data_IF_435667855338
#
_entry.id   IF_435667855338
#
_cell.length_a   1.000
_cell.length_b   1.000
_cell.length_c   1.000
_cell.angle_alpha   90.00
_cell.angle_beta   90.00
_cell.angle_gamma   90.00
#
_symmetry.space_group_name_H-M   'P 1'
#
loop_
_entity.id
_entity.type
_entity.pdbx_description
1 polymer ?
#
# COMPACT_ATOMS: atom_id res chain seq x y z
N UNK A 1 -22.33 -11.43 -9.19
CA UNK A 1 -20.96 -11.09 -8.23
C UNK A 1 -21.09 -9.84 -7.21
N UNK A 2 -20.56 -10.43 -6.08
CA UNK A 2 -20.34 -9.05 -5.25
C UNK A 2 -19.65 -8.32 -5.11
N UNK A 3 -19.67 -7.24 -5.68
CA UNK A 3 -18.50 -5.61 -5.73
C UNK A 3 -18.31 -5.00 -3.98
N UNK A 4 -16.89 -5.40 -4.05
CA UNK A 4 -16.94 -4.78 -2.28
C UNK A 4 -17.07 -3.47 -2.54
N UNK A 5 -17.48 -3.13 -1.11
CA UNK A 5 -18.13 -1.81 -1.05
C UNK A 5 -17.24 -0.95 -0.10
N UNK A 6 -16.38 0.07 -0.47
CA UNK A 6 -15.07 0.56 0.63
C UNK A 6 -15.77 1.80 1.08
N UNK A 7 -15.85 2.42 2.30
CA UNK A 7 -15.90 3.19 3.16
C UNK A 7 -14.69 4.00 3.73
N UNK A 8 -14.55 5.26 3.37
CA UNK A 8 -13.25 5.79 4.30
C UNK A 8 -13.55 6.03 5.89
N UNK A 9 -12.62 5.53 6.04
CA UNK A 9 -12.60 5.71 7.79
C UNK A 9 -11.91 6.90 8.04
N UNK A 10 -10.21 6.97 7.61
CA UNK A 10 -9.17 7.77 8.40
C UNK A 10 -8.35 8.51 7.21
N UNK A 11 -8.51 9.24 6.84
CA UNK A 11 -6.90 9.96 5.97
C UNK A 11 -5.45 9.42 6.54
N UNK A 12 -4.74 8.50 6.04
CA UNK A 12 -3.57 8.06 6.36
C UNK A 12 -2.36 9.14 6.35
N UNK A 13 -2.33 10.12 4.96
CA UNK A 13 -0.96 11.09 4.46
C UNK A 13 -1.79 12.02 4.29
N UNK A 14 -1.25 13.44 4.03
CA UNK A 14 -1.20 14.64 4.05
C UNK A 14 -1.50 14.59 2.13
N UNK A 15 -2.61 14.53 1.72
CA UNK A 15 -2.44 14.78 0.34
C UNK A 15 -4.03 15.20 0.46
N UNK A 16 -4.73 16.46 -0.25
CA UNK A 16 -5.50 17.44 -0.49
C UNK A 16 -6.38 16.05 -0.95
N UNK A 17 -7.80 15.56 -0.10
CA UNK A 17 -8.44 14.35 -0.57
C UNK A 17 -9.93 15.19 -0.51
N UNK A 18 -10.22 15.28 -1.67
CA UNK A 18 -11.99 16.05 -1.98
C UNK A 18 -12.85 15.03 -1.57
N UNK A 19 -13.87 15.19 -0.92
CA UNK A 19 -14.99 14.46 -0.07
C UNK A 19 -15.93 13.90 -0.93
N UNK A 20 -15.61 12.99 -1.17
CA UNK A 20 -17.20 12.34 -2.41
C UNK A 20 -17.55 11.19 -1.32
N UNK A 21 -18.33 11.50 -0.46
CA UNK A 21 -18.84 10.46 0.20
C UNK A 21 -20.05 10.24 -0.49
N UNK A 22 -19.78 8.78 -0.63
CA UNK A 22 -21.46 7.59 -1.31
C UNK A 22 -22.04 7.38 -0.05
N UNK A 23 -23.68 8.20 -0.30
CA UNK A 23 -24.16 7.29 0.98
C UNK A 23 -24.58 6.04 0.43
N UNK A 24 -24.28 5.30 1.67
CA UNK A 24 -25.05 3.40 1.27
C UNK A 24 -26.32 3.45 1.08
N UNK A 25 -26.82 2.50 0.17
CA UNK A 25 -28.35 2.63 -0.03
C UNK A 25 -28.53 1.84 0.96
N UNK A 26 -30.46 2.07 1.33
CA UNK A 26 -30.81 1.89 2.80
C UNK A 26 -31.45 -0.01 1.77
N UNK A 27 -30.62 -0.55 2.08
CA UNK A 27 -30.83 -2.03 2.00
C UNK A 27 -29.24 -2.79 1.85
N UNK A 28 -29.11 -3.42 2.57
CA UNK A 28 -28.50 -5.12 2.20
C UNK A 28 -28.43 -5.73 4.07
N UNK A 29 -28.78 -6.57 4.55
CA UNK A 29 -28.17 -7.46 5.46
C UNK A 29 -27.41 -8.34 4.44
N UNK A 30 -26.07 -8.13 4.50
CA UNK A 30 -24.99 -9.52 4.66
C UNK A 30 -23.76 -9.29 5.00
N UNK A 31 -23.86 -9.71 6.44
CA UNK A 31 -22.14 -9.41 7.09
C UNK A 31 -21.07 -9.73 6.06
N UNK A 32 -20.65 -9.03 5.45
CA UNK A 32 -19.00 -9.31 4.97
C UNK A 32 -18.62 -9.19 6.42
N UNK A 33 -17.02 -9.79 6.64
CA UNK A 33 -16.43 -9.22 7.58
C UNK A 33 -15.45 -7.96 7.12
N UNK A 34 -15.62 -7.29 8.03
CA UNK A 34 -15.49 -5.99 7.74
C UNK A 34 -13.80 -5.81 8.08
N UNK A 35 -13.26 -5.51 6.82
CA UNK A 35 -11.60 -5.80 6.81
C UNK A 35 -11.20 -3.74 7.00
N UNK A 36 -10.15 -3.52 7.72
CA UNK A 36 -9.40 -2.77 7.28
C UNK A 36 -8.67 -2.60 6.32
N UNK A 37 -8.97 -1.57 5.16
CA UNK A 37 -7.84 -1.40 3.77
C UNK A 37 -7.27 -0.11 4.06
N UNK A 38 -6.14 0.05 3.02
CA UNK A 38 -5.88 1.25 2.70
C UNK A 38 -5.75 1.38 1.60
N UNK A 39 -6.21 2.48 0.42
CA UNK A 39 -6.20 3.32 -0.31
C UNK A 39 -5.50 4.12 -0.73
N UNK A 40 -4.29 3.82 -1.81
CA UNK A 40 -3.70 5.15 -2.21
C UNK A 40 -4.44 5.83 -3.44
N UNK A 41 -4.80 6.89 -3.23
CA UNK A 41 -5.53 7.49 -4.92
C UNK A 41 -4.29 8.17 -5.73
N UNK A 42 -4.19 7.65 -7.55
CA UNK A 42 -3.07 8.09 -7.53
C UNK A 42 -3.29 9.26 -8.04
N UNK A 43 -2.78 11.00 -8.51
CA UNK A 43 -3.32 12.29 -9.00
C UNK A 43 -3.18 12.02 -10.47
N UNK A 44 -4.73 12.04 -11.26
CA UNK A 44 -4.60 11.82 -12.65
C UNK A 44 -3.66 12.86 -13.80
N UNK A 45 -3.12 13.76 -12.86
CA UNK A 45 -2.57 14.72 -14.03
C UNK A 45 -1.55 14.44 -14.50
N UNK A 46 -0.77 13.50 -13.10
CA UNK A 46 0.72 13.50 -13.90
C UNK A 46 0.60 12.01 -14.50
N UNK A 47 0.56 12.17 -16.13
CA UNK A 47 -0.25 10.76 -16.80
C UNK A 47 1.15 9.56 -17.30
N UNK A 48 2.27 9.91 -17.14
CA UNK A 48 3.52 9.22 -16.65
C UNK A 48 3.96 8.50 -15.43
N UNK A 49 3.66 9.52 -14.73
CA UNK A 49 4.29 8.90 -13.33
C UNK A 49 3.43 8.58 -12.83
N UNK A 50 2.34 8.19 -12.43
CA UNK A 50 0.96 7.75 -11.78
C UNK A 50 1.05 6.35 -12.41
N UNK A 51 0.96 6.53 -13.71
CA UNK A 51 1.04 4.75 -14.02
C UNK A 51 1.99 4.51 -14.19
N UNK A 52 3.14 4.63 -14.06
CA UNK A 52 4.49 4.18 -14.06
C UNK A 52 4.23 3.11 -12.57
N UNK A 53 4.04 3.94 -11.08
CA UNK A 53 3.50 3.42 -10.11
C UNK A 53 2.70 1.57 -9.88
N UNK A 54 1.73 2.80 -10.83
CA UNK A 54 0.49 1.46 -10.41
C UNK A 54 0.99 0.08 -11.39
N UNK A 55 2.15 0.21 -12.69
CA UNK A 55 2.38 -0.89 -13.45
C UNK A 55 2.94 -1.32 -12.76
N UNK A 56 4.29 -0.73 -12.01
CA UNK A 56 5.18 -1.58 -10.74
C UNK A 56 4.39 -2.36 -9.90
N UNK A 57 3.78 -1.44 -9.37
CA UNK A 57 2.49 -2.34 -7.78
C UNK A 57 1.68 -3.85 -8.75
N UNK A 58 1.01 -3.67 -9.34
CA UNK A 58 0.52 -4.76 -10.58
C UNK A 58 1.38 -5.85 -10.86
N UNK A 59 3.15 -5.44 -11.13
CA UNK A 59 4.18 -6.61 -12.16
C UNK A 59 3.98 -7.15 -10.51
N UNK A 60 4.73 -6.48 -9.33
CA UNK A 60 4.33 -7.27 -7.92
C UNK A 60 4.01 -8.03 -7.75
N UNK A 61 2.71 -7.59 -7.90
CA UNK A 61 1.72 -8.19 -7.33
C UNK A 61 1.13 -9.78 -7.89
N UNK A 62 2.06 -9.76 -9.04
CA UNK A 62 1.96 -11.30 -9.90
C UNK A 62 2.56 -11.78 -9.98
N UNK A 63 3.97 -11.65 -9.15
CA UNK A 63 4.96 -12.39 -9.41
C UNK A 63 4.73 -13.69 -8.33
N UNK A 64 5.76 -14.45 -8.19
CA UNK A 64 5.74 -15.54 -7.22
C UNK A 64 6.04 -15.12 -5.98
N UNK A 65 4.92 -15.96 -5.01
CA UNK A 65 4.79 -15.56 -3.76
C UNK A 65 5.86 -16.53 -2.65
N UNK A 66 6.27 -17.57 -3.14
CA UNK A 66 7.34 -18.44 -2.51
C UNK A 66 8.85 -17.58 -1.48
N UNK A 67 9.13 -16.91 -2.44
CA UNK A 67 10.34 -16.18 -1.95
C UNK A 67 10.24 -15.54 -0.10
N UNK A 68 10.67 -15.83 0.58
CA UNK A 68 10.62 -15.04 2.13
C UNK A 68 10.29 -14.09 2.07
N UNK A 69 11.59 -13.23 1.42
CA UNK A 69 11.39 -11.77 1.27
C UNK A 69 10.11 -11.33 0.89
N UNK A 70 9.11 -11.76 0.31
CA UNK A 70 7.66 -11.79 -0.28
C UNK A 70 6.75 -11.22 0.75
N UNK A 71 7.16 -12.05 1.91
CA UNK A 71 5.87 -11.18 3.29
C UNK A 71 6.46 -9.75 3.85
N UNK A 72 7.82 -9.44 3.09
CA UNK A 72 8.46 -7.93 3.59
C UNK A 72 7.59 -7.08 2.70
N UNK A 73 7.74 -7.11 1.60
CA UNK A 73 7.16 -6.57 0.67
C UNK A 73 5.48 -6.37 1.09
N UNK A 74 5.55 -4.96 0.71
CA UNK A 74 3.98 -4.36 0.73
C UNK A 74 3.45 -4.49 -0.61
N UNK A 75 2.17 -5.60 -1.12
CA UNK A 75 1.79 -6.17 -2.58
C UNK A 75 0.53 -5.08 -2.22
N UNK A 76 0.04 -4.96 -3.30
CA UNK A 76 -1.11 -4.39 -3.60
C UNK A 76 -1.80 -5.52 -3.93
N UNK A 77 -3.00 -5.29 -3.53
CA UNK A 77 -4.16 -6.49 -3.29
C UNK A 77 -4.97 -6.26 -4.75
N UNK A 78 -5.21 -4.96 -4.93
CA UNK A 78 -6.46 -4.56 -5.82
C UNK A 78 -6.10 -3.43 -6.62
N UNK A 79 -6.31 -3.13 -7.73
CA UNK A 79 -6.10 -2.20 -8.42
C UNK A 79 -7.53 -1.78 -9.16
N UNK A 80 -7.96 -0.62 -8.55
CA UNK A 80 -9.63 0.08 -9.86
C UNK A 80 -9.27 1.29 -9.80
N UNK A 81 -10.46 2.11 -10.77
CA UNK A 81 -10.81 3.20 -11.20
C UNK A 81 -11.81 4.16 -10.42
N UNK A 82 -11.36 5.18 -10.12
CA UNK A 82 -12.57 6.26 -9.28
C UNK A 82 -12.21 7.30 -10.25
N UNK A 83 -14.17 7.68 -10.65
CA UNK A 83 -14.35 8.97 -11.84
C UNK A 83 -14.36 10.37 -10.42
N UNK A 84 -13.25 10.91 -10.68
CA UNK A 84 -13.46 12.28 -9.73
C UNK A 84 -14.31 13.19 -10.75
N UNK A 85 -13.94 14.86 -10.01
CA UNK A 85 -14.47 15.60 -10.69
C UNK A 85 -13.56 16.08 -12.01
N UNK A 86 -13.53 15.92 -13.20
CA UNK A 86 -12.44 16.04 -13.74
C UNK A 86 -11.79 15.45 -14.72
N UNK A 87 -11.27 13.96 -13.95
CA UNK A 87 -10.45 13.13 -14.55
C UNK A 87 -10.88 11.50 -13.34
N UNK A 88 -10.44 10.64 -14.27
CA UNK A 88 -10.13 9.53 -13.65
C UNK A 88 -8.93 9.14 -12.88
N UNK A 89 -8.77 8.73 -11.27
CA UNK A 89 -7.85 8.26 -10.52
C UNK A 89 -8.09 7.10 -10.72
N UNK A 90 -6.79 6.15 -10.76
CA UNK A 90 -6.13 4.73 -10.59
C UNK A 90 -5.61 4.62 -9.10
N UNK A 91 -6.56 3.77 -8.25
CA UNK A 91 -6.41 3.68 -6.83
C UNK A 91 -6.07 2.26 -6.27
N UNK A 92 -4.75 1.84 -5.56
CA UNK A 92 -4.82 0.84 -4.91
C UNK A 92 -4.81 0.72 -3.99
N UNK A 93 -5.02 -0.68 -3.81
CA UNK A 93 -5.56 -1.10 -2.40
C UNK A 93 -4.81 -2.00 -1.91
N UNK A 94 -4.43 -1.82 -0.68
CA UNK A 94 -3.38 -2.72 0.47
C UNK A 94 -3.92 -3.10 1.53
N UNK A 95 -2.85 -3.83 2.42
CA UNK A 95 -3.02 -4.50 3.74
C UNK A 95 -2.55 -2.79 4.31
N UNK A 96 -3.77 -2.87 5.75
CA UNK A 96 -3.16 -1.55 6.77
C UNK A 96 -1.27 -2.07 7.28
N UNK A 97 -0.43 -1.63 6.93
CA UNK A 97 0.90 -1.61 7.16
C UNK A 97 1.41 -0.60 8.53
N UNK A 98 1.70 -1.41 9.86
CA UNK A 98 2.80 -0.56 10.78
C UNK A 98 3.48 0.86 10.27
N UNK A 99 3.60 1.40 11.54
CA UNK A 99 4.59 2.33 11.69
C UNK A 99 6.19 1.97 10.58
N UNK A 100 6.38 2.93 10.37
CA UNK A 100 7.63 3.00 9.61
C UNK A 100 8.85 2.97 11.08
N UNK A 101 9.87 2.58 10.34
CA UNK A 101 10.83 2.17 11.53
C UNK A 101 11.32 2.99 12.29
N UNK A 102 11.89 4.48 11.50
CA UNK A 102 11.54 5.63 12.04
C UNK A 102 11.33 6.24 12.82
N UNK A 103 9.78 5.92 13.25
CA UNK A 103 8.68 6.45 14.45
C UNK A 103 9.10 5.25 15.38
N UNK A 104 9.22 4.19 15.26
CA UNK A 104 9.31 3.15 15.58
C UNK A 104 11.17 2.99 17.16
N UNK A 105 12.20 3.55 15.87
CA UNK A 105 13.16 4.14 16.38
C UNK A 105 12.94 4.83 17.72
N UNK A 106 12.36 6.52 17.27
CA UNK A 106 11.97 7.17 18.49
C UNK A 106 11.33 6.96 19.83
N UNK A 107 10.59 5.74 19.90
CA UNK A 107 10.47 5.46 21.39
C UNK A 107 11.20 4.98 22.16
N UNK A 108 12.68 4.68 21.67
CA UNK A 108 13.90 4.19 22.55
C UNK A 108 14.32 4.77 23.00
N UNK A 109 15.13 4.89 24.31
CA UNK A 109 15.80 6.08 25.10
C UNK A 109 16.92 6.67 24.33
N UNK A 110 17.50 5.46 23.86
CA UNK A 110 18.53 6.11 22.89
C UNK A 110 18.33 6.36 21.74
N UNK A 111 17.30 6.24 20.89
CA UNK A 111 17.01 6.01 19.29
C UNK A 111 17.65 4.45 19.00
N UNK A 112 17.92 3.99 19.81
CA UNK A 112 18.73 2.34 19.09
C UNK A 112 17.85 1.48 19.60
N UNK A 113 17.29 1.01 17.93
CA UNK A 113 16.91 -0.44 17.80
C UNK A 113 17.42 -1.27 18.45
N UNK A 114 16.78 -2.08 19.24
CA UNK A 114 17.10 -3.25 19.88
C UNK A 114 17.00 -4.47 18.38
N UNK A 115 18.06 -5.49 18.66
CA UNK A 115 17.87 -6.44 17.67
C UNK A 115 18.31 -5.87 16.02
N UNK A 116 18.83 -4.78 16.53
CA UNK A 116 18.68 -3.89 14.81
C UNK A 116 19.61 -4.67 13.50
N UNK A 117 20.38 -5.89 13.75
CA UNK A 117 20.76 -6.94 13.19
C UNK A 117 19.72 -7.50 12.41
N UNK A 118 19.17 -8.17 13.46
CA UNK A 118 17.66 -9.08 12.88
C UNK A 118 16.44 -7.99 12.37
N UNK A 119 16.37 -7.14 12.38
CA UNK A 119 15.72 -5.88 11.39
C UNK A 119 16.18 -5.49 10.31
N UNK A 120 18.09 -5.50 10.10
CA UNK A 120 18.35 -5.38 8.89
C UNK A 120 18.25 -6.96 8.01
N UNK A 121 18.10 -7.84 8.76
CA UNK A 121 18.04 -9.16 7.54
C UNK A 121 16.94 -9.09 7.12
N UNK A 122 15.50 -8.64 7.56
CA UNK A 122 14.40 -8.39 7.50
C UNK A 122 14.12 -7.41 6.24
N UNK A 123 15.00 -6.32 6.44
CA UNK A 123 14.70 -5.14 5.63
C UNK A 123 15.64 -5.80 4.18
N UNK A 124 16.42 -6.35 4.62
CA UNK A 124 17.32 -6.91 3.21
C UNK A 124 16.83 -7.97 2.54
N UNK A 125 15.75 -8.48 2.86
CA UNK A 125 15.11 -9.98 2.20
C UNK A 125 14.40 -9.17 1.39
N UNK A 126 13.67 -7.99 1.58
CA UNK A 126 12.80 -7.49 0.61
C UNK A 126 13.47 -6.87 -0.72
N UNK A 127 14.03 -5.87 -0.76
CA UNK A 127 14.98 -5.66 -1.39
C UNK A 127 15.78 -7.21 -2.44
N UNK A 128 16.30 -7.85 -2.05
CA UNK A 128 16.73 -9.38 -2.39
C UNK A 128 15.43 -10.06 -3.14
N UNK A 129 14.28 -9.93 -2.46
CA UNK A 129 13.02 -10.32 -3.52
C UNK A 129 12.86 -9.58 -5.17
N UNK A 130 12.46 -7.79 -4.96
CA UNK A 130 12.68 -7.18 -5.37
C UNK A 130 13.61 -7.22 -6.70
N UNK A 131 14.81 -7.90 -6.59
CA UNK A 131 15.57 -7.41 -6.90
C UNK A 131 15.98 -8.77 -8.26
N UNK A 132 15.99 -10.32 -7.33
CA UNK A 132 15.70 -11.24 -8.02
C UNK A 132 14.81 -11.84 -8.78
N UNK A 133 13.68 -11.67 -7.72
CA UNK A 133 11.50 -12.39 -8.74
C UNK A 133 11.81 -10.89 -9.50
N UNK A 134 11.48 -9.72 -8.71
CA UNK A 134 10.35 -8.85 -9.53
C UNK A 134 11.25 -8.02 -10.42
N UNK A 135 12.58 -8.33 -10.59
CA UNK A 135 13.34 -7.51 -11.23
C UNK A 135 13.51 -6.10 -11.29
N UNK A 136 12.60 -5.41 -10.37
CA UNK A 136 12.47 -3.91 -10.29
C UNK A 136 13.35 -3.80 -8.70
N UNK A 137 14.14 -2.68 -9.45
CA UNK A 137 14.93 -1.45 -8.54
C UNK A 137 14.38 -0.32 -7.81
N UNK A 138 14.52 -0.65 -6.41
CA UNK A 138 13.53 0.37 -5.08
C UNK A 138 14.99 1.56 -5.43
N UNK A 139 14.69 2.50 -5.75
CA UNK A 139 15.73 3.89 -5.77
C UNK A 139 14.79 4.59 -4.33
N UNK A 140 14.16 4.65 -3.79
CA UNK A 140 13.64 5.28 -2.59
C UNK A 140 14.54 5.05 -1.06
N UNK A 141 14.57 6.06 -0.28
CA UNK A 141 15.10 6.20 0.73
C UNK A 141 14.88 5.61 2.13
N UNK A 142 13.50 5.53 1.87
CA UNK A 142 12.55 5.08 3.07
C UNK A 142 11.82 3.36 2.61
N UNK A 143 11.86 2.66 3.54
CA UNK A 143 11.43 1.03 3.60
C UNK A 143 10.26 1.43 4.40
N UNK A 144 8.98 1.43 3.98
CA UNK A 144 7.55 0.80 4.57
C UNK A 144 7.98 -0.76 4.77
N UNK A 145 8.30 -1.41 5.76
CA UNK A 145 7.51 -2.32 6.07
C UNK A 145 6.14 -2.74 5.73
N UNK A 146 5.68 -4.35 5.39
CA UNK A 146 4.36 -5.14 5.73
C UNK A 146 3.85 -5.22 6.78
#
# INVERSE_FOLDING_TARGET
MARARYYQVRPVSLGRVYDSIIPPPPFWDRWQSERLMTFKIVNSQSSNEGNHECDIEEHIARQNGQHPGRGIIRACLETFTLAGPGANHRCLVYEPVREPLWIVQKRFVDQKLPLAKAYLLIILAGPDYLHSVCQVVHTGAHVILG
#
